data_IF_534830137287
#
_entry.id   IF_534830137287
#
_cell.length_a   1.000
_cell.length_b   1.000
_cell.length_c   1.000
_cell.angle_alpha   90.00
_cell.angle_beta   90.00
_cell.angle_gamma   90.00
#
_symmetry.space_group_name_H-M   'P 1'
#
loop_
_entity.id
_entity.type
_entity.pdbx_description
1 polymer ?
#
# COMPACT_ATOMS: atom_id res chain seq x y z
N UNK A 1 16.31 -13.02 13.52
CA UNK A 1 15.38 -13.26 13.87
C UNK A 1 14.27 -11.99 13.15
N UNK A 2 13.55 -11.95 12.58
CA UNK A 2 12.81 -10.15 12.66
C UNK A 2 11.91 -10.63 13.30
N UNK A 3 11.48 -10.66 14.40
CA UNK A 3 10.31 -10.63 15.50
C UNK A 3 10.47 -9.59 17.19
N UNK A 4 9.75 -9.75 17.43
CA UNK A 4 9.54 -8.53 18.64
C UNK A 4 10.32 -9.10 20.36
N UNK A 5 10.34 -10.52 20.09
CA UNK A 5 11.65 -10.93 20.69
C UNK A 5 13.08 -10.57 20.79
N UNK A 6 13.54 -10.05 19.48
CA UNK A 6 14.91 -9.63 19.08
C UNK A 6 14.82 -8.35 19.36
N UNK A 7 13.79 -7.50 19.30
CA UNK A 7 13.75 -6.03 18.76
C UNK A 7 14.75 -5.20 19.40
N UNK A 8 15.42 -5.10 20.29
CA UNK A 8 16.56 -4.35 20.72
C UNK A 8 18.19 -4.57 19.61
N UNK A 9 17.95 -6.38 19.37
CA UNK A 9 19.29 -6.49 18.35
C UNK A 9 18.85 -6.16 17.01
N UNK A 10 17.79 -5.91 16.74
CA UNK A 10 16.77 -5.47 15.29
C UNK A 10 16.81 -3.88 15.28
N UNK A 11 16.75 -3.02 16.26
CA UNK A 11 17.31 -2.09 16.36
C UNK A 11 18.58 -1.53 16.23
N UNK A 12 19.22 -2.05 17.24
CA UNK A 12 20.62 -2.02 17.11
C UNK A 12 21.66 -2.26 15.57
N UNK A 13 21.12 -3.45 14.67
CA UNK A 13 21.38 -3.75 13.57
C UNK A 13 21.25 -3.05 12.38
N UNK A 14 19.91 -3.00 12.52
CA UNK A 14 19.07 -2.41 11.11
C UNK A 14 18.72 -0.81 11.05
N UNK A 15 18.67 -0.09 12.09
CA UNK A 15 18.62 1.36 12.13
C UNK A 15 19.91 2.09 11.62
N UNK A 16 20.80 1.64 12.26
CA UNK A 16 22.04 2.05 11.00
C UNK A 16 22.13 1.88 9.84
N UNK A 17 21.97 0.64 9.15
CA UNK A 17 21.65 0.18 7.92
C UNK A 17 20.45 0.99 7.31
N UNK A 18 19.74 1.18 7.37
CA UNK A 18 18.39 2.10 6.90
C UNK A 18 18.95 3.73 6.99
N UNK A 19 19.34 3.73 7.85
CA UNK A 19 19.38 5.45 8.21
C UNK A 19 21.06 6.19 7.14
N UNK A 20 21.97 5.15 7.18
CA UNK A 20 22.96 4.97 5.84
C UNK A 20 22.18 5.35 4.61
N UNK A 21 21.40 4.55 4.20
CA UNK A 21 20.34 4.35 3.49
C UNK A 21 19.43 5.56 2.86
N UNK A 22 19.26 5.83 3.67
CA UNK A 22 18.25 7.18 4.04
C UNK A 22 19.11 8.50 3.57
N UNK A 23 20.34 8.40 4.47
CA UNK A 23 21.28 9.50 4.17
C UNK A 23 22.05 9.61 2.61
N UNK A 24 21.83 8.84 2.14
CA UNK A 24 22.65 8.31 0.56
C UNK A 24 21.36 9.07 -0.46
N UNK A 25 20.89 8.46 -0.01
CA UNK A 25 19.34 8.99 -0.77
C UNK A 25 18.85 10.32 -0.82
N UNK A 26 18.88 11.14 0.35
CA UNK A 26 18.52 12.24 0.33
C UNK A 26 19.88 13.13 -0.25
N UNK A 27 21.44 12.58 0.28
CA UNK A 27 22.67 13.26 -0.30
C UNK A 27 22.48 13.38 -1.76
N UNK A 28 21.98 12.75 -2.49
CA UNK A 28 22.01 12.27 -4.29
C UNK A 28 19.59 12.87 -4.71
N UNK A 29 19.14 13.61 -4.24
CA UNK A 29 18.05 14.25 -4.01
C UNK A 29 17.57 13.00 -4.78
N UNK A 30 16.96 11.78 -4.34
CA UNK A 30 16.01 10.33 -4.27
C UNK A 30 15.85 10.05 -3.56
N UNK A 31 14.39 9.53 -3.29
CA UNK A 31 13.25 8.83 -2.39
C UNK A 31 13.52 8.01 -2.01
N UNK A 32 13.35 7.45 -0.43
CA UNK A 32 13.16 6.05 -0.24
C UNK A 32 12.17 5.68 0.44
N UNK A 33 10.95 4.17 -0.04
CA UNK A 33 10.11 4.10 0.74
C UNK A 33 10.52 2.82 1.15
N UNK A 34 10.61 2.35 2.16
CA UNK A 34 10.72 1.09 2.74
C UNK A 34 8.96 0.25 2.62
N UNK A 35 9.12 -1.24 1.97
CA UNK A 35 7.97 -1.92 1.65
C UNK A 35 7.65 -2.75 3.10
N UNK A 36 6.51 -2.75 3.00
CA UNK A 36 5.80 -2.97 3.62
C UNK A 36 5.91 -5.12 3.62
N UNK A 37 5.79 -6.34 4.94
CA UNK A 37 6.05 -7.16 4.39
C UNK A 37 4.43 -8.21 5.06
N UNK A 38 4.80 -8.99 6.12
CA UNK A 38 3.66 -9.77 6.09
C UNK A 38 3.34 -9.18 8.16
N UNK A 39 2.12 -9.25 8.39
CA UNK A 39 1.37 -8.33 9.54
C UNK A 39 2.70 -8.58 10.81
N UNK A 40 3.20 -9.77 11.07
CA UNK A 40 3.63 -9.75 12.43
C UNK A 40 4.94 -9.36 12.43
N UNK A 41 5.42 -8.21 11.30
CA UNK A 41 7.03 -7.16 11.19
C UNK A 41 6.24 -6.18 11.18
N UNK A 42 5.38 -5.86 11.33
CA UNK A 42 4.51 -4.07 11.30
C UNK A 42 5.47 -3.54 12.53
N UNK A 43 5.00 -4.14 13.95
CA UNK A 43 5.08 -2.95 14.40
C UNK A 43 6.56 -3.17 14.84
N UNK A 44 7.38 -3.92 14.89
CA UNK A 44 8.74 -3.85 14.60
C UNK A 44 9.51 -3.00 13.08
N UNK A 45 8.52 -3.16 12.29
CA UNK A 45 8.99 -2.23 11.15
C UNK A 45 8.82 -0.60 11.29
N UNK A 46 7.98 -0.51 12.06
CA UNK A 46 7.37 1.01 12.06
C UNK A 46 8.42 1.59 13.27
N UNK A 47 8.84 0.44 14.74
CA UNK A 47 9.92 1.16 15.20
C UNK A 47 11.16 1.82 14.46
N UNK A 48 11.41 0.89 13.90
CA UNK A 48 12.83 0.86 12.83
C UNK A 48 12.73 2.32 11.74
N UNK A 49 11.68 2.19 11.49
CA UNK A 49 11.22 3.36 10.63
C UNK A 49 11.02 4.72 11.12
N UNK A 50 10.28 5.23 12.74
CA UNK A 50 10.36 5.90 13.27
C UNK A 50 11.45 6.68 13.88
N UNK A 51 12.17 5.50 14.40
CA UNK A 51 13.70 5.76 15.10
C UNK A 51 14.30 6.45 14.00
N UNK A 52 14.44 5.99 12.30
CA UNK A 52 15.20 6.30 11.18
C UNK A 52 14.94 8.31 10.61
N UNK A 53 13.39 7.70 10.66
CA UNK A 53 12.69 9.44 10.60
C UNK A 53 13.04 10.40 11.55
N UNK A 54 13.27 10.53 12.89
CA UNK A 54 13.59 10.89 13.81
C UNK A 54 15.16 11.41 13.72
N UNK A 55 15.97 11.09 13.28
CA UNK A 55 17.25 10.93 13.22
C UNK A 55 17.61 12.58 12.60
N UNK A 56 18.80 12.95 13.35
CA UNK A 56 18.50 14.96 13.00
C UNK A 56 19.56 14.68 11.83
N UNK A 57 19.92 14.15 11.31
CA UNK A 57 20.67 14.13 9.57
C UNK A 57 19.70 13.78 8.45
N UNK A 58 18.87 13.28 9.31
CA UNK A 58 17.46 13.46 8.04
C UNK A 58 16.49 14.68 7.96
N UNK A 59 16.66 15.51 8.82
CA UNK A 59 15.94 16.85 9.04
C UNK A 59 15.78 17.60 8.08
N UNK A 60 14.05 18.21 7.97
CA UNK A 60 13.74 18.81 6.46
C UNK A 60 13.82 17.91 5.17
N UNK A 61 14.51 16.57 5.38
CA UNK A 61 14.02 15.86 3.94
C UNK A 61 12.96 14.94 3.82
N UNK A 62 12.08 15.45 2.89
CA UNK A 62 10.99 14.60 2.69
C UNK A 62 10.55 13.45 1.91
N UNK A 63 12.05 13.11 1.37
CA UNK A 63 11.93 11.74 0.73
C UNK A 63 12.08 10.38 1.40
N UNK A 64 11.85 10.12 3.01
CA UNK A 64 11.48 8.99 3.25
C UNK A 64 10.60 8.63 3.87
N UNK A 65 10.00 7.63 3.36
CA UNK A 65 8.45 7.14 3.39
C UNK A 65 8.56 5.55 3.66
N UNK A 66 7.33 4.76 3.58
CA UNK A 66 6.79 3.30 3.48
C UNK A 66 5.64 2.81 2.93
N UNK A 67 5.77 2.05 2.76
CA UNK A 67 4.51 1.01 2.52
C UNK A 67 2.92 0.88 3.17
N UNK A 68 2.26 1.42 3.54
CA UNK A 68 0.61 0.38 3.92
C UNK A 68 0.10 -0.19 3.21
N UNK A 69 -0.42 -1.45 3.93
CA UNK A 69 -0.91 -2.47 3.23
C UNK A 69 -2.41 -2.29 3.26
N UNK A 70 -3.37 -2.10 2.87
CA UNK A 70 -5.10 -1.66 3.20
C UNK A 70 -6.04 -3.07 3.28
N UNK A 71 -5.20 -4.54 3.44
CA UNK A 71 -5.62 -5.52 3.55
C UNK A 71 -5.70 -5.55 5.23
N UNK A 72 -4.67 -5.24 6.05
CA UNK A 72 -4.37 -5.13 7.14
C UNK A 72 -6.06 -4.15 7.78
N UNK A 73 -6.14 -5.18 8.88
CA UNK A 73 -7.73 -4.70 9.93
C UNK A 73 -6.84 -3.27 10.24
N UNK A 74 -5.89 -2.84 10.60
CA UNK A 74 -5.03 -1.88 11.14
C UNK A 74 -4.90 -0.84 10.15
N UNK A 75 -4.48 -1.13 9.14
CA UNK A 75 -4.30 -0.18 7.74
C UNK A 75 -4.65 1.39 8.43
N UNK A 76 -5.54 1.39 8.49
CA UNK A 76 -6.17 2.89 9.06
C UNK A 76 -5.67 3.83 10.31
N UNK A 77 -5.45 2.65 11.03
CA UNK A 77 -4.68 3.15 12.37
C UNK A 77 -3.10 3.81 12.47
N UNK A 78 -2.15 2.62 11.23
CA UNK A 78 -1.14 3.03 11.03
C UNK A 78 -0.93 4.53 10.67
N UNK A 79 -2.30 4.82 9.60
CA UNK A 79 -1.87 6.47 8.96
C UNK A 79 -2.25 6.91 9.82
N UNK A 80 -3.14 7.33 10.89
CA UNK A 80 -3.46 8.13 12.35
C UNK A 80 -2.07 8.06 12.69
N UNK A 81 -1.15 7.01 13.09
CA UNK A 81 0.12 7.09 13.72
C UNK A 81 1.13 7.81 13.06
N UNK A 82 1.03 8.01 11.39
CA UNK A 82 2.13 8.65 10.67
C UNK A 82 1.81 9.84 10.54
N UNK A 83 0.24 10.34 10.91
CA UNK A 83 -0.23 11.59 10.55
C UNK A 83 0.73 12.61 11.68
N UNK A 84 0.05 11.48 12.99
CA UNK A 84 0.95 12.76 14.35
C UNK A 84 2.56 12.37 13.81
N UNK A 85 2.87 11.11 13.93
CA UNK A 85 4.77 11.29 13.39
C UNK A 85 4.37 12.25 12.45
N UNK A 86 4.31 12.61 11.71
CA UNK A 86 4.38 13.81 10.43
C UNK A 86 4.76 14.94 11.02
N UNK A 87 3.64 15.29 11.84
CA UNK A 87 3.49 16.67 12.66
C UNK A 87 4.25 17.05 13.47
N UNK A 88 4.50 16.31 14.42
CA UNK A 88 5.79 16.01 15.19
C UNK A 88 6.82 16.72 14.88
N UNK A 89 7.37 15.72 13.60
CA UNK A 89 8.61 15.72 13.01
C UNK A 89 8.71 17.38 11.97
N UNK A 90 7.50 17.81 11.91
CA UNK A 90 7.18 19.14 10.91
C UNK A 90 7.59 19.08 9.61
N UNK A 91 7.44 17.88 8.91
CA UNK A 91 7.73 17.31 7.69
C UNK A 91 6.66 16.57 7.09
N UNK A 92 6.72 16.04 5.27
CA UNK A 92 5.76 15.30 5.23
C UNK A 92 6.27 13.78 5.11
N UNK A 93 5.55 12.50 5.10
CA UNK A 93 6.02 11.14 4.76
C UNK A 93 5.43 10.90 3.88
N UNK A 94 6.15 10.37 2.89
CA UNK A 94 5.42 9.80 1.59
C UNK A 94 5.00 8.51 1.74
N UNK A 95 3.61 7.75 1.40
CA UNK A 95 3.13 6.83 2.04
C UNK A 95 2.57 5.98 1.08
N UNK A 96 3.04 4.95 0.23
CA UNK A 96 2.46 3.87 -0.63
C UNK A 96 1.54 3.34 -0.31
N UNK A 97 0.25 3.31 -0.70
CA UNK A 97 -0.88 2.81 -0.31
C UNK A 97 -0.83 1.67 -1.07
N UNK A 98 -1.06 0.22 -0.47
CA UNK A 98 -0.89 -0.99 -2.16
C UNK A 98 -2.23 -1.57 -1.19
N UNK A 99 -3.11 -2.31 -1.87
CA UNK A 99 -4.02 -3.69 -1.17
C UNK A 99 -2.81 -4.65 -0.06
N UNK A 100 -2.85 -5.32 -0.36
CA UNK A 100 -1.46 -5.97 -0.06
C UNK A 100 -1.11 -7.41 -0.75
N UNK A 101 0.39 -7.77 -0.40
CA UNK A 101 0.54 -8.81 -1.30
C UNK A 101 0.93 -10.10 -0.89
N UNK A 102 0.54 -10.63 0.73
CA UNK A 102 0.47 -11.48 1.35
C UNK A 102 -0.58 -12.26 1.72
N UNK A 103 -1.67 -12.30 1.30
CA UNK A 103 -2.98 -12.66 1.70
C UNK A 103 -3.07 -14.06 2.27
N UNK A 104 -2.74 -14.69 1.21
CA UNK A 104 -2.28 -16.52 1.21
C UNK A 104 -1.71 -17.14 2.44
N UNK A 105 -0.02 -16.56 2.50
CA UNK A 105 0.08 -16.57 3.65
C UNK A 105 0.05 -16.11 4.92
N UNK A 106 -0.70 -14.90 5.29
CA UNK A 106 -1.55 -14.54 6.41
C UNK A 106 -2.58 -14.96 6.51
N UNK A 107 -3.20 -15.87 5.76
CA UNK A 107 -4.56 -16.94 5.99
C UNK A 107 -3.25 -18.01 6.35
N UNK A 108 -3.37 -18.71 5.60
CA UNK A 108 -2.27 -20.28 6.31
C UNK A 108 -1.89 -20.11 7.76
N UNK A 109 -0.85 -18.86 7.96
CA UNK A 109 -0.39 -18.27 9.18
C UNK A 109 -1.32 -18.49 10.34
N UNK A 110 -2.41 -17.90 9.75
CA UNK A 110 -3.71 -17.58 10.93
C UNK A 110 -3.65 -18.43 11.09
N UNK A 111 -4.90 -19.92 10.18
CA UNK A 111 -4.74 -21.10 10.56
C UNK A 111 -4.04 -22.25 11.16
N UNK A 112 -2.62 -22.43 10.69
CA UNK A 112 -1.41 -22.90 11.79
C UNK A 112 -1.31 -22.86 13.31
N UNK A 113 -1.73 -21.18 13.25
CA UNK A 113 -1.48 -20.70 14.66
C UNK A 113 -2.65 -21.15 15.50
N UNK A 114 -4.05 -21.60 14.84
CA UNK A 114 -5.27 -21.54 15.36
C UNK A 114 -5.98 -20.59 15.96
N UNK A 115 -5.40 -18.89 14.95
CA UNK A 115 -5.85 -17.71 15.94
C UNK A 115 -7.46 -17.75 15.46
N UNK A 116 -7.92 -17.14 16.85
CA UNK A 116 -9.59 -16.65 16.47
C UNK A 116 -9.82 -15.48 15.58
N UNK A 117 -8.96 -15.28 14.75
CA UNK A 117 -9.24 -14.62 13.37
C UNK A 117 -7.95 -14.52 12.84
N UNK A 118 -8.13 -13.13 11.79
CA UNK A 118 -7.16 -12.91 10.69
C UNK A 118 -6.31 -11.46 11.02
N UNK A 119 -5.53 -10.86 10.65
CA UNK A 119 -4.72 -9.52 10.75
C UNK A 119 -5.54 -9.13 9.59
N UNK A 120 -5.38 -9.97 8.76
CA UNK A 120 -5.74 -9.19 7.42
C UNK A 120 -7.47 -9.52 6.62
N UNK A 121 -8.12 -8.53 6.01
CA UNK A 121 -9.61 -8.76 5.61
C UNK A 121 -9.31 -10.34 5.20
N UNK A 122 -10.47 -11.40 4.98
CA UNK A 122 -10.73 -12.16 4.45
C UNK A 122 -11.74 -11.86 3.10
N UNK A 123 -12.17 -10.99 3.11
CA UNK A 123 -13.09 -10.77 1.89
C UNK A 123 -12.37 -9.39 1.40
N UNK A 124 -12.31 -10.05 -0.56
CA UNK A 124 -11.76 -8.46 -1.28
C UNK A 124 -12.20 -7.17 -1.35
N UNK A 125 -13.42 -7.29 -0.96
CA UNK A 125 -14.48 -6.20 -1.30
C UNK A 125 -14.37 -5.55 -0.11
N UNK A 126 -13.93 -5.73 1.59
CA UNK A 126 -13.66 -5.18 2.58
C UNK A 126 -11.81 -5.10 2.74
N UNK A 127 -11.16 -5.14 2.03
CA UNK A 127 -9.83 -4.59 1.21
C UNK A 127 -10.26 -3.74 0.80
N UNK A 128 -10.86 -3.19 -0.60
CA UNK A 128 -11.38 -2.49 -1.47
C UNK A 128 -12.05 -1.38 -0.25
N UNK A 129 -12.76 -1.50 0.23
CA UNK A 129 -13.46 -0.08 1.34
C UNK A 129 -12.58 0.28 2.33
N UNK A 130 -11.40 -0.37 2.73
CA UNK A 130 -10.20 -0.25 3.38
C UNK A 130 -9.49 0.99 2.64
N UNK A 131 -8.89 0.19 1.77
CA UNK A 131 -8.19 1.01 0.55
C UNK A 131 -8.59 2.49 0.54
N UNK A 132 -10.29 2.49 0.09
CA UNK A 132 -10.39 3.71 -0.33
C UNK A 132 -10.94 4.65 0.90
N UNK A 133 -10.77 4.30 2.38
CA UNK A 133 -10.90 4.93 3.53
C UNK A 133 -9.59 5.26 4.02
N UNK A 134 -8.73 4.87 3.58
CA UNK A 134 -7.17 4.89 3.75
C UNK A 134 -6.67 5.77 2.63
N UNK A 135 -7.23 5.83 1.59
CA UNK A 135 -7.13 7.03 0.62
C UNK A 135 -7.54 8.32 0.52
N UNK A 136 -8.89 8.15 1.12
CA UNK A 136 -9.16 9.29 1.66
C UNK A 136 -8.81 10.08 2.93
N UNK A 137 -8.41 9.55 3.94
CA UNK A 137 -7.16 10.06 4.77
C UNK A 137 -6.20 10.44 4.57
N UNK A 138 -5.70 10.18 3.78
CA UNK A 138 -3.80 10.84 3.28
C UNK A 138 -4.48 11.83 2.43
N UNK A 139 -5.63 11.81 1.47
CA UNK A 139 -6.06 13.02 0.72
C UNK A 139 -6.46 14.14 1.43
N UNK A 140 -6.82 14.05 2.54
CA UNK A 140 -7.26 15.01 3.61
C UNK A 140 -6.47 15.60 4.92
N UNK A 141 -5.03 14.83 4.29
CA UNK A 141 -3.92 15.16 5.37
C UNK A 141 -2.54 15.19 4.15
N UNK A 142 -2.72 15.71 2.94
CA UNK A 142 -1.43 16.03 2.27
C UNK A 142 -0.55 16.81 2.57
N UNK A 143 -0.99 17.84 3.85
CA UNK A 143 -0.22 18.88 4.82
C UNK A 143 0.96 17.93 5.26
N UNK A 144 0.65 17.26 5.75
CA UNK A 144 1.39 15.84 6.19
C UNK A 144 1.84 15.07 5.61
N UNK A 145 1.06 14.41 4.88
CA UNK A 145 1.44 12.88 3.99
C UNK A 145 2.05 13.78 2.76
N UNK A 146 2.80 12.79 1.63
CA UNK A 146 2.72 12.64 0.20
C UNK A 146 1.98 11.64 -0.04
N UNK A 147 0.69 10.87 -0.65
CA UNK A 147 0.27 10.00 -0.97
C UNK A 147 0.58 9.72 -2.40
N UNK A 148 1.29 7.98 -2.55
CA UNK A 148 1.34 7.48 -3.42
C UNK A 148 0.57 6.22 -3.56
N UNK A 149 -0.13 6.22 -4.55
CA UNK A 149 -1.50 5.18 -4.83
C UNK A 149 -1.23 4.19 -5.73
N UNK A 150 -0.96 3.04 -5.49
CA UNK A 150 -0.35 2.02 -6.15
C UNK A 150 -1.53 1.14 -6.11
N UNK A 151 -1.74 1.33 -7.50
CA UNK A 151 -3.39 0.65 -8.53
C UNK A 151 -2.65 -0.06 -9.47
N UNK A 152 -3.99 -0.59 -10.13
CA UNK A 152 -3.72 -1.76 -11.34
C UNK A 152 -5.42 -1.49 -11.87
N UNK A 153 -6.32 -0.96 -10.98
CA UNK A 153 -7.84 -0.84 -10.87
C UNK A 153 -7.87 0.24 -11.13
N UNK A 154 -8.89 0.37 -12.55
CA UNK A 154 -9.38 1.70 -12.80
C UNK A 154 -10.56 2.17 -12.38
N UNK A 155 -11.23 1.70 -11.44
CA UNK A 155 -12.14 2.12 -10.57
C UNK A 155 -11.84 2.77 -9.03
N UNK A 156 -10.79 1.83 -8.96
CA UNK A 156 -9.72 2.49 -7.51
C UNK A 156 -9.51 3.95 -7.83
N UNK A 157 -8.63 3.76 -9.30
CA UNK A 157 -7.73 5.06 -9.49
C UNK A 157 -8.73 6.43 -10.10
N UNK A 158 -10.93 5.69 -10.52
CA UNK A 158 -11.31 6.90 -10.57
C UNK A 158 -11.92 7.41 -9.06
N UNK A 159 -11.76 6.22 -8.47
CA UNK A 159 -12.53 6.77 -7.27
C UNK A 159 -11.92 7.84 -6.96
N UNK A 160 -10.06 7.71 -6.58
CA UNK A 160 -9.12 8.58 -5.74
C UNK A 160 -9.49 10.30 -6.53
N UNK A 161 -9.33 9.84 -7.96
CA UNK A 161 -9.24 11.21 -8.61
C UNK A 161 -11.04 11.96 -8.43
N UNK A 162 -12.27 11.16 -7.88
CA UNK A 162 -13.35 12.18 -7.30
C UNK A 162 -12.87 12.55 -5.58
N UNK A 163 -12.18 11.59 -5.12
CA UNK A 163 -12.03 11.92 -3.55
C UNK A 163 -10.57 13.53 -3.65
N UNK A 164 -9.65 13.18 -4.36
CA UNK A 164 -8.73 14.65 -4.18
C UNK A 164 -9.72 15.72 -4.74
N UNK A 165 -10.79 16.03 -5.17
CA UNK A 165 -11.34 17.24 -5.25
C UNK A 165 -10.59 18.46 -6.05
N UNK A 166 -9.72 17.89 -6.92
CA UNK A 166 -9.10 19.00 -8.17
C UNK A 166 -7.55 18.95 -7.08
N UNK A 167 -7.09 18.69 -5.96
CA UNK A 167 -6.07 18.88 -5.31
C UNK A 167 -5.10 17.86 -6.20
N UNK A 168 -4.19 17.54 -7.08
CA UNK A 168 -3.21 16.79 -7.10
C UNK A 168 -1.73 16.56 -6.74
N UNK A 169 -1.98 16.84 -5.68
CA UNK A 169 -0.35 16.99 -4.68
C UNK A 169 -0.10 15.28 -4.18
N UNK A 170 -0.16 14.43 -5.03
CA UNK A 170 -0.15 13.15 -4.98
C UNK A 170 0.46 12.43 -6.32
N UNK A 171 0.60 11.31 -6.06
CA UNK A 171 1.38 10.61 -7.18
C UNK A 171 0.64 8.86 -7.23
N UNK A 172 0.27 8.61 -8.25
CA UNK A 172 0.35 7.20 -8.72
C UNK A 172 1.17 6.16 -8.96
N UNK A 173 1.28 5.34 -8.84
CA UNK A 173 2.37 4.11 -8.92
C UNK A 173 1.83 2.88 -9.43
N UNK A 174 2.56 2.47 -10.28
CA UNK A 174 3.00 1.42 -11.19
C UNK A 174 3.49 0.40 -11.34
N UNK A 175 3.55 -1.15 -11.22
CA UNK A 175 4.42 -2.08 -11.77
C UNK A 175 5.04 -1.91 -13.32
N UNK A 176 6.28 -2.10 -13.32
CA UNK A 176 7.16 -1.90 -14.90
C UNK A 176 6.26 -3.38 -15.55
N UNK A 177 5.30 -3.41 -16.89
CA UNK A 177 4.72 -4.36 -17.58
C UNK A 177 3.40 -4.56 -17.03
N UNK A 178 3.07 -3.68 -16.26
CA UNK A 178 1.60 -3.84 -15.73
C UNK A 178 0.89 -2.21 -15.91
N UNK A 179 -0.34 -2.33 -15.86
CA UNK A 179 -1.71 -0.82 -16.50
C UNK A 179 -1.05 0.30 -17.49
N UNK A 180 -0.68 -0.22 -18.56
CA UNK A 180 -0.08 0.86 -19.22
C UNK A 180 -0.78 1.43 -20.12
N UNK A 181 -2.17 0.81 -20.52
CA UNK A 181 -3.09 1.10 -21.35
C UNK A 181 -3.94 1.97 -20.05
N UNK A 182 -4.22 1.21 -19.06
CA UNK A 182 -4.64 2.56 -17.79
C UNK A 182 -3.81 3.70 -17.25
N UNK A 183 -2.82 3.71 -17.59
CA UNK A 183 -2.00 4.94 -17.13
C UNK A 183 -1.32 5.68 -18.43
N UNK A 184 -1.87 5.46 -19.61
CA UNK A 184 -1.41 6.11 -20.85
C UNK A 184 -2.98 7.03 -20.69
N UNK A 185 -4.21 7.08 -20.19
CA UNK A 185 -5.39 7.91 -20.13
C UNK A 185 -5.27 8.64 -18.67
N UNK A 186 -3.78 8.45 -17.97
CA UNK A 186 -3.40 9.39 -16.87
C UNK A 186 -2.90 10.47 -17.00
N UNK A 187 -1.61 9.73 -17.57
CA UNK A 187 -0.10 10.43 -18.27
C UNK A 187 -0.17 10.90 -19.14
N UNK A 188 0.11 11.82 -19.43
CA UNK A 188 0.01 12.90 -20.35
C UNK A 188 -0.33 14.54 -20.45
N UNK A 189 0.06 15.37 -21.06
CA UNK A 189 -0.85 16.58 -20.91
C UNK A 189 -1.74 17.14 -21.55
N UNK A 190 -1.72 16.03 -22.50
CA UNK A 190 -3.29 15.69 -23.72
C UNK A 190 -4.46 14.79 -22.99
N UNK A 191 -4.18 14.47 -21.59
CA UNK A 191 -4.78 13.38 -21.28
C UNK A 191 -5.00 13.96 -19.62
N UNK A 192 -5.20 13.14 -18.62
CA UNK A 192 -4.77 13.85 -17.27
C UNK A 192 -3.75 14.72 -16.49
N UNK A 193 -2.61 14.67 -16.93
CA UNK A 193 -1.50 15.41 -16.84
C UNK A 193 -1.21 15.20 -15.29
N UNK A 194 -1.37 14.09 -14.81
CA UNK A 194 -1.17 13.40 -13.50
C UNK A 194 -0.15 12.59 -13.31
N UNK A 195 0.86 13.07 -12.50
CA UNK A 195 2.00 11.80 -11.94
C UNK A 195 2.02 10.54 -11.37
N UNK A 196 2.81 9.35 -12.74
CA UNK A 196 2.88 8.59 -12.39
C UNK A 196 3.85 7.62 -12.36
N UNK A 197 4.54 7.23 -11.49
CA UNK A 197 5.63 6.71 -11.11
C UNK A 197 5.73 4.79 -11.18
N UNK A 198 6.63 4.77 -12.36
CA UNK A 198 6.77 3.42 -12.64
C UNK A 198 8.16 2.56 -11.54
N UNK A 199 7.70 1.23 -11.05
CA UNK A 199 8.53 0.74 -10.83
C UNK A 199 8.99 -1.03 -10.63
N UNK A 200 10.22 -1.29 -10.65
CA UNK A 200 10.34 -2.41 -11.20
C UNK A 200 11.64 -3.36 -9.84
N UNK A 201 11.35 -4.70 -9.69
CA UNK A 201 12.31 -4.66 -9.50
C UNK A 201 13.83 -5.16 -9.66
N UNK A 202 14.58 -5.09 -8.72
CA UNK A 202 16.50 -5.02 -9.17
C UNK A 202 16.70 -6.27 -8.34
N UNK A 203 17.36 -7.32 -8.58
CA UNK A 203 18.10 -7.72 -8.04
C UNK A 203 18.62 -9.58 -8.43
N UNK A 204 19.29 -10.31 -8.29
CA UNK A 204 19.67 -11.72 -8.59
C UNK A 204 18.52 -12.43 -8.85
N UNK A 205 18.80 -13.41 -10.39
CA UNK A 205 17.36 -14.12 -10.56
C UNK A 205 16.67 -14.54 -9.50
N UNK A 206 17.42 -15.42 -8.27
CA UNK A 206 16.98 -15.76 -7.32
C UNK A 206 16.22 -15.13 -6.27
N UNK A 207 16.52 -13.79 -5.71
CA UNK A 207 15.93 -12.97 -4.99
C UNK A 207 14.41 -12.04 -5.79
N UNK A 208 14.52 -12.87 -7.17
CA UNK A 208 13.63 -12.00 -8.04
C UNK A 208 12.00 -12.67 -8.37
N UNK A 209 12.80 -14.25 -8.38
CA UNK A 209 11.29 -15.46 -8.94
C UNK A 209 10.21 -15.30 -7.13
N UNK A 210 10.46 -15.15 -6.41
CA UNK A 210 9.42 -15.36 -5.06
C UNK A 210 8.44 -13.69 -5.53
N UNK A 211 9.40 -12.78 -6.07
CA UNK A 211 8.71 -11.31 -6.46
C UNK A 211 7.55 -11.35 -7.42
N UNK A 212 7.77 -12.28 -8.76
CA UNK A 212 7.42 -12.72 -9.80
C UNK A 212 6.43 -13.94 -9.73
N UNK A 213 6.30 -15.28 -9.02
CA UNK A 213 5.87 -15.65 -8.51
C UNK A 213 4.19 -15.22 -8.14
N UNK A 214 4.65 -13.95 -6.68
CA UNK A 214 3.30 -13.61 -6.48
C UNK A 214 2.94 -12.54 -7.54
N UNK A 215 3.45 -12.18 -8.44
CA UNK A 215 2.87 -11.15 -9.27
C UNK A 215 1.65 -11.95 -10.20
N UNK A 216 2.13 -13.45 -10.80
CA UNK A 216 1.54 -14.31 -11.61
C UNK A 216 0.34 -14.32 -10.51
N UNK A 217 0.55 -15.02 -9.13
CA UNK A 217 -0.82 -15.31 -8.64
C UNK A 217 -1.71 -14.62 -8.91
N UNK A 218 -1.27 -13.13 -8.42
CA UNK A 218 -1.95 -11.89 -8.33
C UNK A 218 -2.45 -11.53 -9.61
N UNK A 219 -2.09 -12.09 -11.06
CA UNK A 219 -2.52 -11.77 -12.22
C UNK A 219 -3.39 -12.65 -12.63
N UNK A 220 -3.12 -14.02 -12.14
CA UNK A 220 -3.71 -15.23 -12.59
C UNK A 220 -4.95 -15.53 -11.77
N UNK A 221 -5.70 -14.66 -11.04
CA UNK A 221 -6.69 -15.10 -10.12
C UNK A 221 -7.90 -14.28 -10.95
N UNK A 222 -8.88 -15.22 -10.72
CA UNK A 222 -9.75 -14.75 -11.44
C UNK A 222 -11.26 -13.78 -10.96
N UNK A 223 -10.72 -13.42 -9.50
CA UNK A 223 -11.27 -12.55 -9.28
C UNK A 223 -10.15 -10.73 -9.71
N UNK A 224 -9.50 -11.08 -10.33
CA UNK A 224 -8.09 -9.76 -10.40
C UNK A 224 -9.03 -9.06 -11.44
N UNK A 225 -9.11 -7.40 -11.26
CA UNK A 225 -9.96 -6.57 -12.21
C UNK A 225 -9.63 -6.86 -13.44
N UNK A 226 -8.23 -7.19 -13.75
CA UNK A 226 -7.65 -7.63 -15.47
C UNK A 226 -8.46 -8.61 -16.10
N UNK A 227 -8.53 -9.71 -15.78
CA UNK A 227 -8.96 -11.18 -15.81
C UNK A 227 -10.51 -10.52 -16.04
N UNK A 228 -11.18 -9.97 -14.96
CA UNK A 228 -12.85 -9.64 -15.17
C UNK A 228 -12.64 -8.73 -16.45
N UNK A 229 -11.92 -7.81 -17.04
CA UNK A 229 -12.21 -6.96 -17.80
C UNK A 229 -11.74 -7.44 -19.56
N UNK A 230 -11.31 -8.79 -18.97
CA UNK A 230 -10.73 -9.16 -20.54
C UNK A 230 -11.83 -10.48 -20.96
N UNK A 231 -12.63 -10.65 -19.78
CA UNK A 231 -13.33 -11.60 -19.91
C UNK A 231 -14.88 -10.88 -20.35
N UNK A 232 -14.73 -11.03 -21.84
CA UNK A 232 -16.06 -10.46 -22.78
C UNK A 232 -17.28 -11.13 -21.99
N UNK A 233 -17.48 -11.83 -20.82
CA UNK A 233 -18.94 -12.73 -20.59
C UNK A 233 -19.17 -11.94 -19.35
N UNK A 234 -18.36 -11.34 -18.53
CA UNK A 234 -18.43 -9.98 -17.56
C UNK A 234 -18.77 -8.94 -17.75
N UNK A 235 -20.21 -8.74 -17.56
CA UNK A 235 -20.55 -7.29 -17.96
C UNK A 235 -19.88 -6.17 -17.23
N UNK A 236 -19.52 -5.45 -17.73
CA UNK A 236 -19.64 -3.78 -16.98
C UNK A 236 -19.68 -3.05 -15.92
N UNK A 237 -21.12 -3.27 -15.30
CA UNK A 237 -21.81 -3.08 -14.40
C UNK A 237 -20.99 -3.45 -12.95
N UNK A 238 -20.83 -5.18 -12.94
CA UNK A 238 -19.70 -5.62 -12.01
C UNK A 238 -19.39 -5.57 -12.04
N UNK A 239 -18.17 -5.07 -13.00
CA UNK A 239 -16.96 -4.76 -12.87
C UNK A 239 -16.61 -3.60 -11.72
N UNK A 240 -17.44 -2.75 -11.97
CA UNK A 240 -17.39 -1.14 -11.57
C UNK A 240 -18.66 -1.25 -10.18
N UNK A 241 -18.59 -2.25 -9.36
CA UNK A 241 -19.70 -2.90 -8.19
C UNK A 241 -19.00 -1.58 -7.25
N UNK A 242 -19.49 -0.65 -6.76
CA UNK A 242 -19.46 -0.06 -5.27
C UNK A 242 -18.91 -0.83 -4.43
N UNK A 243 -17.98 -1.24 -3.82
CA UNK A 243 -17.18 -1.98 -3.14
C UNK A 243 -18.17 -1.62 -1.17
N UNK A 244 -18.61 -0.69 -1.27
CA UNK A 244 -19.07 -0.31 0.14
C UNK A 244 -20.58 -0.53 -0.19
N UNK A 245 -21.45 -0.70 -0.97
CA UNK A 245 -22.43 -1.42 -1.24
C UNK A 245 -22.93 -2.33 -1.23
N UNK A 246 -21.43 -3.33 -1.86
CA UNK A 246 -21.15 -4.91 -1.81
C UNK A 246 -20.90 -5.46 -0.20
N UNK A 247 -20.19 -4.94 0.51
CA UNK A 247 -19.89 -4.83 1.90
C UNK A 247 -20.83 -4.74 2.70
N UNK A 248 -21.77 -3.37 2.50
CA UNK A 248 -23.38 -3.56 3.02
C UNK A 248 -24.06 -4.49 2.76
N UNK A 249 -24.35 -5.53 1.58
CA UNK A 249 -25.23 -6.43 1.23
C UNK A 249 -24.86 -7.51 2.11
N UNK A 250 -23.28 -7.77 2.42
CA UNK A 250 -23.09 -8.68 2.78
C UNK A 250 -22.85 -9.12 4.31
N UNK A 251 -22.68 -7.70 5.12
CA UNK A 251 -23.54 -7.57 6.57
C UNK A 251 -25.07 -7.52 6.69
N UNK A 252 -25.85 -7.67 5.63
CA UNK A 252 -27.02 -7.63 6.51
C UNK A 252 -27.33 -9.18 5.94
N UNK A 253 -27.02 -9.98 5.13
CA UNK A 253 -26.90 -11.20 5.07
C UNK A 253 -26.21 -12.24 5.94
N UNK A 254 -25.39 -11.76 6.51
CA UNK A 254 -24.58 -12.32 7.70
C UNK A 254 -25.82 -12.14 9.02
N UNK A 255 -26.31 -10.56 9.26
CA UNK A 255 -26.76 -10.68 10.57
C UNK A 255 -28.74 -11.42 10.25
N UNK A 256 -28.93 -12.48 9.33
CA UNK A 256 -30.20 -12.98 9.12
C UNK A 256 -30.10 -14.49 9.15
N UNK A 257 -28.72 -15.03 9.82
CA UNK A 257 -28.34 -16.33 10.12
C UNK A 257 -28.49 -16.48 11.52
N UNK A 258 -28.72 -15.27 12.36
CA UNK A 258 -29.27 -15.66 13.92
C UNK A 258 -30.27 -15.83 14.56
#
# INVERSE_FOLDING_TARGET
RYELAQQQRVMDELVPKLLQLAERAKKYGMSLTVDAEEAERMDLSLDVIEAVYRAPSLQGWEGFGLAVQAYQKRAIKVIDWLIELAKHGKRRIPVRLVKGAYWDSEIKRGQERGLDGYPVFTRKPSTDVSYLACARKMLTNRDVLYPMFATHNAQTLATILELCGGDHSFEFQRLHGMGEELYGEVVGKDKLGLNCRVYAPVGSHEDLLPYLVRRLLENGANTSFVNRIIDEKVPVETIVTDPVAEVGQLGRLAGRGG
#
